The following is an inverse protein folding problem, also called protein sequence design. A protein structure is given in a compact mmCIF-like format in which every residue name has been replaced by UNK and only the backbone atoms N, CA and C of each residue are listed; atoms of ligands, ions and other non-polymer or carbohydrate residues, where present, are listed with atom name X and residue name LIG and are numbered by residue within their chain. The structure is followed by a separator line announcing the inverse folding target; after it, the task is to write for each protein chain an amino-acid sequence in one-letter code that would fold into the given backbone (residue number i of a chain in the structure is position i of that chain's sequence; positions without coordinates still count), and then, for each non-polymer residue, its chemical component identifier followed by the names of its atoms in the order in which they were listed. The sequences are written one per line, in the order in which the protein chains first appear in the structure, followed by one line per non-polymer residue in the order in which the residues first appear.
data_IF_235529127633
#
_entry.id   IF_235529127633
#
_cell.length_a   1.000
_cell.length_b   1.000
_cell.length_c   1.000
_cell.angle_alpha   90.00
_cell.angle_beta   90.00
_cell.angle_gamma   90.00
#
_symmetry.space_group_name_H-M   'P 1'
#
loop_
_entity.id
_entity.type
_entity.pdbx_description
1 polymer ?
#
# COMPACT_ATOMS: atom_id res chain seq x y z
N UNK A 1 -8.89 22.83 10.72
CA UNK A 1 -7.87 22.34 10.08
C UNK A 1 -6.46 22.82 10.54
N UNK A 2 -5.48 21.88 10.72
CA UNK A 2 -3.72 22.72 10.86
C UNK A 2 -3.84 22.63 9.49
N UNK A 3 -3.25 23.52 8.94
CA UNK A 3 -2.97 24.36 7.97
C UNK A 3 -1.32 23.20 7.66
N UNK A 4 -1.36 22.29 6.89
CA UNK A 4 0.18 21.89 6.18
C UNK A 4 1.09 22.83 6.21
N UNK A 5 2.33 22.51 6.82
CA UNK A 5 3.90 23.04 7.17
C UNK A 5 4.34 22.71 5.76
N UNK A 6 5.57 23.39 4.81
CA UNK A 6 6.47 22.94 4.03
C UNK A 6 6.86 22.00 4.10
N UNK A 7 7.29 21.40 5.18
CA UNK A 7 7.95 20.37 5.94
C UNK A 7 7.00 19.43 6.17
N UNK A 8 5.45 19.29 6.16
CA UNK A 8 4.83 18.30 6.06
C UNK A 8 4.79 17.73 4.53
N UNK A 9 4.85 19.04 3.46
CA UNK A 9 4.34 18.53 1.86
C UNK A 9 5.97 18.13 1.77
N UNK A 10 6.87 18.26 2.10
CA UNK A 10 7.95 17.78 1.65
C UNK A 10 8.31 16.21 1.95
N UNK A 11 8.18 16.16 3.43
CA UNK A 11 8.12 14.76 3.49
C UNK A 11 7.26 13.98 2.65
N UNK A 12 5.98 14.12 2.87
CA UNK A 12 5.16 13.66 2.17
C UNK A 12 5.39 13.46 0.53
N UNK A 13 6.22 13.90 -0.46
CA UNK A 13 6.78 14.01 -1.47
C UNK A 13 7.78 13.30 -1.73
N UNK A 14 8.55 13.03 -0.29
CA UNK A 14 9.99 12.12 -0.55
C UNK A 14 9.07 11.20 -0.07
N UNK A 15 7.84 10.44 0.99
CA UNK A 15 7.58 9.05 1.13
C UNK A 15 6.99 8.71 -0.35
N UNK A 16 6.46 9.63 -0.88
CA UNK A 16 5.64 9.27 -2.28
C UNK A 16 6.75 8.69 -3.52
N UNK A 17 8.02 9.29 -3.34
CA UNK A 17 9.48 9.22 -4.73
C UNK A 17 10.07 8.20 -4.13
N UNK A 18 9.82 7.89 -2.80
CA UNK A 18 10.94 6.34 -2.36
C UNK A 18 9.86 5.55 -2.60
N UNK A 19 8.33 5.67 -2.42
CA UNK A 19 7.30 4.58 -2.70
C UNK A 19 7.42 4.32 -4.20
N UNK A 20 7.76 5.38 -5.39
CA UNK A 20 8.36 5.25 -6.32
C UNK A 20 9.32 4.10 -6.82
N UNK A 21 9.89 4.41 -6.30
CA UNK A 21 11.26 4.04 -6.33
C UNK A 21 11.17 2.48 -6.38
N UNK A 22 10.84 2.18 -4.74
CA UNK A 22 10.88 0.41 -4.31
C UNK A 22 9.53 -0.05 -5.31
N UNK A 23 8.66 0.23 -6.01
CA UNK A 23 7.39 0.17 -6.59
C UNK A 23 8.27 -0.27 -8.24
N UNK A 24 9.15 0.45 -8.58
CA UNK A 24 10.06 -0.20 -10.02
C UNK A 24 11.23 -0.98 -9.75
N UNK A 25 11.67 -0.64 -8.49
CA UNK A 25 12.20 -1.62 -8.53
C UNK A 25 12.21 -3.37 -7.97
N UNK A 26 10.88 -3.19 -7.26
CA UNK A 26 10.58 -4.96 -7.03
C UNK A 26 9.53 -5.19 -8.34
N UNK A 27 9.32 -4.42 -9.33
CA UNK A 27 9.00 -4.56 -10.40
C UNK A 27 9.85 -5.13 -11.58
N UNK A 28 11.25 -4.71 -11.27
CA UNK A 28 12.31 -4.82 -12.14
C UNK A 28 12.89 -6.70 -11.86
N UNK A 29 12.36 -7.40 -10.42
CA UNK A 29 13.07 -8.74 -10.17
C UNK A 29 10.93 -9.33 -10.36
N UNK A 30 10.04 -8.48 -11.35
CA UNK A 30 8.46 -9.20 -11.46
C UNK A 30 7.86 -9.65 -9.88
N UNK A 31 8.50 -8.90 -8.72
CA UNK A 31 7.65 -9.22 -7.16
C UNK A 31 6.54 -8.38 -7.40
N UNK A 32 6.57 -6.94 -7.88
CA UNK A 32 5.55 -5.88 -7.54
C UNK A 32 3.83 -6.70 -7.86
N UNK A 33 4.02 -7.10 -9.86
CA UNK A 33 3.02 -8.07 -10.05
C UNK A 33 2.98 -9.23 -10.20
N UNK A 34 3.75 -9.87 -9.43
CA UNK A 34 3.76 -11.02 -10.22
C UNK A 34 2.92 -12.11 -8.95
N UNK A 35 2.50 -13.74 -9.16
CA UNK A 35 1.73 -14.76 -8.33
C UNK A 35 1.51 -14.16 -6.89
N UNK A 36 2.43 -14.10 -6.87
CA UNK A 36 2.20 -13.58 -4.82
C UNK A 36 2.76 -12.04 -4.80
N UNK A 37 1.57 -10.72 -5.02
CA UNK A 37 2.44 -9.75 -5.10
C UNK A 37 3.06 -9.06 -3.82
N UNK A 38 4.56 -8.92 -3.80
CA UNK A 38 4.95 -8.58 -2.82
C UNK A 38 5.54 -7.44 -3.12
N UNK A 39 5.16 -6.15 -2.96
CA UNK A 39 4.93 -5.00 -3.09
C UNK A 39 6.22 -4.56 -2.20
N UNK A 40 7.61 -4.25 -2.53
CA UNK A 40 8.46 -3.68 -1.10
C UNK A 40 8.12 -2.37 -0.90
N UNK A 41 7.24 -1.14 -1.81
CA UNK A 41 6.81 0.31 -1.98
C UNK A 41 5.93 0.03 -0.12
N UNK A 42 4.80 -1.18 -0.33
CA UNK A 42 3.65 -1.33 0.63
C UNK A 42 4.31 -0.84 1.62
N UNK A 43 5.30 -1.66 2.38
CA UNK A 43 6.14 -0.98 3.73
C UNK A 43 6.00 0.61 3.92
N UNK A 44 6.16 1.46 3.07
CA UNK A 44 5.66 2.35 3.19
C UNK A 44 4.13 3.44 3.91
N UNK A 45 3.25 1.96 3.60
CA UNK A 45 2.02 1.90 4.04
C UNK A 45 1.40 2.31 5.60
N UNK A 46 2.26 1.83 6.44
CA UNK A 46 2.41 2.71 7.30
C UNK A 46 2.60 3.18 8.18
N UNK A 47 3.31 4.59 7.52
CA UNK A 47 3.80 4.99 7.73
C UNK A 47 2.61 6.78 7.85
N UNK A 48 1.57 6.53 7.56
CA UNK A 48 0.58 7.01 7.96
C UNK A 48 0.10 6.86 9.58
N UNK A 49 0.35 5.89 10.25
CA UNK A 49 0.20 5.68 11.84
C UNK A 49 1.17 7.19 12.73
N UNK A 50 2.33 7.05 11.73
CA UNK A 50 3.75 7.83 12.34
C UNK A 50 3.29 9.35 12.17
N UNK A 51 2.93 9.63 10.84
CA UNK A 51 2.70 10.73 10.33
C UNK A 51 1.45 10.82 9.17
N UNK A 52 0.21 11.24 9.39
CA UNK A 52 -0.89 11.19 8.40
C UNK A 52 -0.58 11.63 7.22
N UNK A 53 -0.20 13.03 7.12
CA UNK A 53 0.51 13.60 6.13
C UNK A 53 1.32 12.61 4.49
N UNK A 54 1.70 12.22 5.21
CA UNK A 54 2.30 10.67 4.38
C UNK A 54 1.26 9.78 3.81
N UNK A 55 0.03 9.40 4.33
CA UNK A 55 -1.02 9.71 3.17
C UNK A 55 -1.15 10.22 1.61
N UNK A 56 -1.03 10.80 1.29
CA UNK A 56 -0.77 11.89 0.09
C UNK A 56 0.41 11.24 -0.33
N UNK A 57 1.73 11.11 -0.03
CA UNK A 57 2.27 10.34 -0.50
C UNK A 57 2.77 9.16 -1.03
N UNK A 58 2.31 8.29 0.27
CA UNK A 58 2.02 6.94 -0.38
C UNK A 58 0.62 6.70 -1.63
N UNK A 59 -0.05 7.04 -1.46
CA UNK A 59 -1.38 7.59 -2.73
C UNK A 59 -1.00 8.03 -4.02
N UNK A 60 0.00 9.44 -3.85
CA UNK A 60 0.45 9.12 -5.35
C UNK A 60 1.35 8.54 -5.76
N UNK A 61 2.54 8.08 -4.82
CA UNK A 61 3.73 7.14 -5.25
C UNK A 61 2.69 5.92 -6.17
N UNK A 62 2.08 5.34 -5.00
CA UNK A 62 0.84 3.93 -5.52
C UNK A 62 0.56 4.50 -7.26
N UNK A 63 -0.32 5.20 -7.36
CA UNK A 63 -0.41 6.19 -8.89
C UNK A 63 -0.07 5.81 -9.65
N UNK A 64 1.34 6.66 -9.72
CA UNK A 64 3.00 6.57 -10.59
C UNK A 64 3.10 5.61 -10.66
N UNK A 65 3.31 4.40 -9.52
CA UNK A 65 3.13 3.29 -9.69
C UNK A 65 2.67 2.53 -10.78
N UNK A 66 2.03 2.27 -10.33
CA UNK A 66 0.44 1.73 -11.08
C UNK A 66 0.72 1.87 -12.79
N UNK A 67 0.95 3.10 -12.92
CA UNK A 67 0.69 3.05 -14.61
C UNK A 67 1.89 2.19 -15.68
N UNK A 68 2.59 1.41 -14.74
CA UNK A 68 3.15 0.30 -15.53
C UNK A 68 2.70 -1.20 -15.14
N UNK A 69 1.39 -1.00 -14.30
CA UNK A 69 0.63 -2.18 -13.90
C UNK A 69 0.06 -2.92 -15.45
N UNK A 70 0.53 -4.31 -15.04
CA UNK A 70 0.36 -5.02 -16.24
C UNK A 70 -1.12 -5.84 -16.72
N UNK A 71 -2.07 -5.28 -15.33
CA UNK A 71 -3.87 -5.30 -15.01
C UNK A 71 -4.46 -4.11 -15.70
N UNK A 72 -3.56 -3.37 -16.27
CA UNK A 72 -4.19 -2.20 -16.88
C UNK A 72 -4.95 -0.84 -16.36
N UNK A 73 -5.79 -0.22 -17.17
CA UNK A 73 -6.50 0.92 -16.66
C UNK A 73 -7.25 0.51 -14.72
N UNK A 74 -7.53 -0.30 -15.22
CA UNK A 74 -8.75 -0.61 -14.04
C UNK A 74 -7.59 -0.58 -12.79
N UNK A 75 -6.60 -1.34 -12.48
CA UNK A 75 -5.27 -0.92 -11.79
C UNK A 75 -5.35 0.42 -11.10
N UNK A 76 -5.17 0.92 -12.13
CA UNK A 76 -4.66 2.60 -11.94
C UNK A 76 -5.20 3.38 -11.18
N UNK A 77 -6.57 2.56 -11.33
CA UNK A 77 -7.82 3.61 -10.39
C UNK A 77 -7.80 2.97 -9.28
N UNK A 78 -8.35 1.45 -9.15
CA UNK A 78 -8.58 0.67 -7.74
C UNK A 78 -7.06 0.53 -7.07
N UNK A 79 -6.01 0.70 -7.56
CA UNK A 79 -4.63 -0.14 -6.50
C UNK A 79 -4.22 1.75 -5.86
N UNK A 80 -4.58 2.88 -6.47
CA UNK A 80 -4.51 3.62 -5.73
C UNK A 80 -5.14 3.79 -5.17
N UNK A 81 -6.42 3.95 -4.91
CA UNK A 81 -7.97 4.20 -3.87
C UNK A 81 -7.93 3.03 -2.95
N UNK A 82 -7.33 1.73 -3.17
CA UNK A 82 -6.83 1.13 -2.24
C UNK A 82 -6.23 1.18 -1.16
N UNK A 83 -4.67 1.93 -1.37
CA UNK A 83 -3.99 2.27 -0.72
C UNK A 83 -4.23 3.52 -0.36
N UNK A 84 -4.68 4.32 -0.65
CA UNK A 84 -5.75 5.66 -0.06
C UNK A 84 -6.54 5.32 1.25
N UNK A 85 -7.31 4.55 0.94
CA UNK A 85 -8.56 4.11 2.00
C UNK A 85 -7.24 3.71 3.24
N UNK A 86 -6.33 2.40 3.06
CA UNK A 86 -5.16 1.59 3.74
C UNK A 86 -5.13 2.86 4.51
N UNK A 87 -4.04 3.79 4.17
CA UNK A 87 -3.33 4.77 4.43
C UNK A 87 -3.96 5.52 5.36
N UNK A 88 -5.85 5.67 5.19
CA UNK A 88 -6.73 6.80 6.25
C UNK A 88 -6.82 5.77 7.50
N UNK A 89 -6.95 4.49 7.19
CA UNK A 89 -7.26 3.60 8.20
C UNK A 89 -6.43 3.10 9.36
N UNK A 90 -4.93 3.26 8.64
CA UNK A 90 -3.56 2.98 9.09
C UNK A 90 -3.50 4.61 10.12
N UNK A 91 -3.90 5.69 9.65
CA UNK A 91 -3.57 6.80 10.55
C UNK A 91 -4.63 6.86 10.88
N UNK A 92 -5.41 6.04 11.91
CA UNK A 92 -6.61 5.96 12.67
C UNK A 92 -6.13 4.91 13.80
N UNK A 93 -5.06 4.09 13.22
CA UNK A 93 -5.16 3.06 14.35
C UNK A 93 -4.35 3.70 15.80
N UNK A 94 -4.86 2.84 16.65
CA UNK A 94 -3.96 3.19 17.96
C UNK A 94 -3.28 2.46 18.48
N UNK A 95 -2.70 1.28 17.65
CA UNK A 95 -2.03 0.42 18.31
C UNK A 95 -1.44 -0.25 16.69
N UNK A 96 0.37 0.04 17.08
CA UNK A 96 1.05 -0.22 16.03
C UNK A 96 1.11 -1.52 15.28
N UNK A 97 0.70 -2.62 16.49
CA UNK A 97 0.87 -3.58 15.66
C UNK A 97 -0.92 -3.91 14.85
N UNK A 98 -1.30 -2.98 14.65
CA UNK A 98 -2.29 -3.29 13.72
C UNK A 98 -2.02 -1.86 12.48
N UNK A 99 -1.35 -1.39 12.87
CA UNK A 99 -1.04 -0.16 11.52
C UNK A 99 -0.81 -0.53 10.21
N UNK A 100 -0.06 -2.27 10.19
CA UNK A 100 -0.15 -2.89 8.82
C UNK A 100 -1.18 -3.68 8.05
N UNK A 101 -2.43 -3.82 9.27
CA UNK A 101 -3.52 -4.84 8.77
C UNK A 101 -4.02 -3.88 7.77
N UNK A 102 -4.97 -2.54 7.56
CA UNK A 102 -5.28 -2.15 6.96
C UNK A 102 -5.30 -2.26 5.29
N UNK A 103 -3.75 -2.03 5.27
CA UNK A 103 -3.20 -2.19 3.73
C UNK A 103 -3.35 -3.42 3.51
N UNK A 104 -3.06 -4.55 4.63
CA UNK A 104 -3.28 -6.05 4.15
C UNK A 104 -4.66 -6.44 3.32
N UNK A 105 -5.57 -5.99 4.27
CA UNK A 105 -7.16 -5.85 4.18
C UNK A 105 -7.76 -5.52 2.76
N UNK A 106 -7.49 -4.32 2.69
CA UNK A 106 -7.79 -3.43 1.45
C UNK A 106 -6.80 -4.27 0.71
N UNK A 107 -5.85 -4.34 0.03
CA UNK A 107 -5.36 -5.05 -1.03
C UNK A 107 -5.43 -6.45 -1.12
N UNK A 108 -5.71 -7.06 -0.11
CA UNK A 108 -6.57 -8.37 -0.47
C UNK A 108 -7.87 -8.07 -0.85
N UNK A 109 -8.70 -7.57 -0.50
CA UNK A 109 -10.36 -7.92 -0.84
C UNK A 109 -10.25 -7.10 -2.29
N UNK A 110 -9.77 -5.67 -2.11
CA UNK A 110 -9.89 -4.61 -3.53
C UNK A 110 -9.24 -5.36 -4.79
N UNK A 111 -7.90 -5.53 -4.26
CA UNK A 111 -7.42 -6.11 -5.83
C UNK A 111 -7.22 -7.14 -5.92
N UNK A 112 -7.29 -8.36 -4.92
CA UNK A 112 -8.01 -9.61 -5.25
C UNK A 112 -9.60 -9.75 -6.13
N UNK A 113 -10.54 -8.92 -5.80
CA UNK A 113 -11.77 -8.59 -6.15
C UNK A 113 -11.40 -8.29 -8.11
N UNK A 114 -10.87 -7.19 -7.94
CA UNK A 114 -10.50 -6.83 -9.51
C UNK A 114 -9.51 -7.87 -10.46
N UNK A 115 -8.83 -8.43 -10.00
CA UNK A 115 -8.35 -9.25 -10.14
C UNK A 115 -8.84 -10.55 -10.83
N UNK A 116 -9.64 -11.05 -9.76
CA UNK A 116 -10.42 -12.71 -9.92
C UNK A 116 -11.94 -12.01 -11.24
N UNK A 117 -12.23 -10.70 -10.87
CA UNK A 117 -12.98 -10.14 -11.73
C UNK A 117 -12.33 -10.00 -13.42
N UNK A 118 -10.99 -9.82 -13.59
CA UNK A 118 -10.41 -9.65 -14.67
C UNK A 118 -10.47 -10.78 -15.41
N UNK A 119 -9.91 -12.17 -14.73
CA UNK A 119 -9.65 -13.25 -15.41
C UNK A 119 -10.48 -13.99 -15.23
N UNK A 120 -12.00 -13.94 -14.69
CA UNK A 120 -13.02 -14.99 -14.60
C UNK A 120 -14.54 -14.29 -15.08
N UNK A 121 -14.64 -13.04 -15.09
CA UNK A 121 -15.76 -12.19 -15.28
C UNK A 121 -16.65 -12.60 -13.78
N UNK A 122 -18.08 -12.57 -14.52
CA UNK A 122 -19.10 -12.66 -13.32
C UNK A 122 -19.42 -14.33 -13.45
N UNK A 123 -18.39 -14.79 -13.73
CA UNK A 123 -18.94 -16.31 -13.72
C UNK A 123 -18.44 -16.86 -12.53
N UNK A 124 -19.28 -18.45 -12.61
CA UNK A 124 -19.22 -19.36 -10.98
C UNK A 124 -18.08 -19.54 -10.21
N UNK A 125 -16.79 -19.41 -11.26
CA UNK A 125 -15.00 -19.66 -10.75
C UNK A 125 -15.16 -18.41 -9.61
N UNK A 126 -15.87 -17.29 -10.24
CA UNK A 126 -15.43 -15.93 -9.05
C UNK A 126 -14.78 -16.18 -7.99
N UNK A 127 -15.79 -16.90 -7.25
CA UNK A 127 -15.55 -16.97 -5.53
C UNK A 127 -14.35 -17.66 -5.72
N UNK A 128 -13.97 -19.14 -5.95
CA UNK A 128 -12.39 -19.24 -5.61
C UNK A 128 -11.14 -19.15 -6.25
N UNK A 129 -11.34 -18.05 -7.62
CA UNK A 129 -10.53 -17.27 -8.01
C UNK A 129 -9.86 -16.33 -7.22
N UNK A 130 -11.13 -15.32 -6.61
CA UNK A 130 -11.29 -14.02 -5.89
C UNK A 130 -10.50 -14.88 -4.65
N UNK A 131 -10.63 -16.19 -4.20
CA UNK A 131 -10.36 -16.58 -2.49
C UNK A 131 -8.72 -17.06 -3.01
N UNK A 132 -8.10 -17.33 -3.85
CA UNK A 132 -6.91 -17.54 -4.28
C UNK A 132 -6.24 -16.08 -4.58
N UNK A 133 -6.76 -15.27 -5.26
CA UNK A 133 -5.65 -14.11 -5.53
C UNK A 133 -5.44 -13.51 -3.86
N UNK A 134 -6.84 -13.41 -3.15
CA UNK A 134 -7.04 -12.65 -1.56
C UNK A 134 -5.78 -13.33 -0.77
N UNK A 135 -5.81 -14.40 -0.90
CA UNK A 135 -4.97 -15.39 -0.04
C UNK A 135 -3.38 -14.88 -0.76
N UNK A 136 -2.69 -14.82 -2.11
CA UNK A 136 -1.97 -14.89 -2.60
C UNK A 136 -1.03 -13.01 -2.33
N UNK A 137 -1.87 -12.59 -2.29
CA UNK A 137 -1.93 -10.60 -2.47
C UNK A 137 -1.72 -10.17 -0.71
N UNK A 138 -2.88 -11.26 0.19
CA UNK A 138 -2.27 -10.82 1.54
C UNK A 138 -1.27 -11.26 1.96
N UNK A 139 -0.87 -12.65 1.38
CA UNK A 139 0.28 -12.75 2.02
C UNK A 139 1.57 -11.95 1.59
N UNK A 140 1.77 -11.50 0.14
CA UNK A 140 2.79 -11.02 -0.13
C UNK A 140 3.11 -9.61 0.67
N UNK A 141 1.31 -8.84 1.18
CA UNK A 141 1.21 -7.41 1.72
C UNK A 141 1.36 -7.89 3.64
N UNK A 142 1.04 -9.27 4.05
CA UNK A 142 1.66 -9.08 5.61
C UNK A 142 3.03 -9.14 5.25
N UNK A 143 4.13 -9.83 4.23
CA UNK A 143 5.31 -10.01 4.09
C UNK A 143 5.97 -8.66 4.18
N UNK A 144 5.33 -7.76 3.43
CA UNK A 144 5.57 -6.05 2.94
C UNK A 144 5.56 -5.18 4.31
N UNK A 145 4.19 -5.16 4.35
CA UNK A 145 3.72 -4.61 5.57
C UNK A 145 4.57 -4.88 6.93
N UNK A 146 4.45 -6.19 7.56
CA UNK A 146 5.00 -6.53 8.99
C UNK A 146 6.19 -7.12 8.86
N UNK A 147 6.50 -8.06 7.71
CA UNK A 147 8.28 -7.90 7.49
C UNK A 147 8.88 -7.17 7.40
N UNK A 148 8.84 -5.64 6.57
CA UNK A 148 9.75 -4.75 6.25
C UNK A 148 9.07 -3.33 7.00
N UNK A 149 7.66 -3.10 7.05
CA UNK A 149 6.37 -1.81 7.03
C UNK A 149 6.87 -1.91 9.02
N UNK A 150 7.10 -2.78 9.82
CA UNK A 150 7.25 -2.83 11.18
C UNK A 150 8.45 -2.30 11.57
N UNK A 151 9.75 -2.48 11.36
CA UNK A 151 10.85 -2.41 11.61
C UNK A 151 11.10 -1.21 11.30
N UNK A 152 10.86 -0.47 9.48
CA UNK A 152 10.99 0.65 9.19
C UNK A 152 10.11 1.77 10.27
N UNK A 153 8.81 1.17 10.79
CA UNK A 153 7.90 1.95 11.88
C UNK A 153 8.70 2.11 12.72
N UNK A 154 9.78 1.24 13.54
CA UNK A 154 10.60 1.15 14.84
C UNK A 154 11.43 2.48 14.88
N UNK A 155 12.29 2.25 13.28
CA UNK A 155 13.25 3.58 13.21
C UNK A 155 12.73 4.61 13.03
N UNK A 156 11.68 4.90 12.13
CA UNK A 156 10.98 6.32 12.15
C UNK A 156 10.44 6.85 13.33
N UNK A 157 9.90 6.02 14.46
CA UNK A 157 9.72 6.16 15.85
C UNK A 157 10.52 7.10 16.53
N UNK A 158 11.97 6.25 16.27
CA UNK A 158 13.13 7.12 17.20
C UNK A 158 13.58 8.23 16.15
N UNK A 159 13.16 8.67 14.57
CA UNK A 159 13.80 9.47 13.95
C UNK A 159 12.77 10.67 13.70
N UNK A 160 11.56 10.46 14.49
CA UNK A 160 10.64 11.13 13.83
C UNK A 160 9.86 11.54 14.97
N UNK A 161 10.39 12.16 16.19
CA UNK A 161 9.65 12.19 17.42
C UNK A 161 8.98 13.53 17.64
N UNK A 162 8.43 14.39 16.84
CA UNK A 162 8.27 15.99 16.22
C UNK A 162 7.10 16.00 15.58
N UNK A 163 6.67 14.11 14.89
CA UNK A 163 5.28 14.42 13.69
C UNK A 163 3.94 13.78 14.45
N UNK A 164 4.57 13.60 15.57
CA UNK A 164 2.87 13.03 16.43
C UNK A 164 2.25 13.95 16.80
N UNK A 165 0.92 14.10 16.42
CA UNK A 165 -0.16 15.00 16.54
C UNK A 165 -1.12 14.21 17.63
#
# INVERSE_FOLDING_TARGET
MKKLSTRDLTFAAIVGAVYVVLGYFGNTFNLTFGAIQFRFSEALTVLPFLAPVTTWGVFIGCLITNILSPYGPLDMIFGPLATLLAALLTARCRNKWLAPLPPVLCNAVIIGALIAFQEVGMGGALPAVFAYHALTIGLGQVLACYGLGMPLLAVMERVLPRFRV
#
